data_IF_943347365238
#
_entry.id   IF_943347365238
#
_cell.length_a   1.000
_cell.length_b   1.000
_cell.length_c   1.000
_cell.angle_alpha   90.00
_cell.angle_beta   90.00
_cell.angle_gamma   90.00
#
_symmetry.space_group_name_H-M   'P 1'
#
loop_
_entity.id
_entity.type
_entity.pdbx_description
1 polymer ?
#
# COMPACT_ATOMS: atom_id res chain seq x y z
N UNK A 1 0.59 -2.97 -13.32
CA UNK A 1 0.67 -2.25 -12.64
C UNK A 1 0.03 -2.13 -11.36
N UNK A 2 -0.20 -1.56 -10.37
CA UNK A 2 -1.25 -1.06 -9.27
C UNK A 2 -1.39 0.28 -9.21
N UNK A 3 -2.32 0.75 -9.56
CA UNK A 3 -3.25 2.24 -9.23
C UNK A 3 -3.59 2.53 -8.41
N UNK A 4 -3.58 3.32 -7.65
CA UNK A 4 -4.52 3.84 -6.47
C UNK A 4 -4.79 5.61 -6.74
N UNK A 5 -6.14 5.83 -7.14
CA UNK A 5 -6.55 6.94 -7.38
C UNK A 5 -5.64 8.11 -8.29
N UNK A 6 -5.60 7.48 -9.58
CA UNK A 6 -4.61 8.07 -10.48
C UNK A 6 -2.91 7.71 -10.16
N UNK A 7 -2.55 7.27 -8.86
CA UNK A 7 -1.04 7.59 -8.51
C UNK A 7 -0.83 6.06 -8.76
N UNK A 8 0.55 5.69 -9.51
CA UNK A 8 1.00 4.31 -9.40
C UNK A 8 1.60 3.99 -7.89
N UNK A 9 0.86 3.35 -7.37
CA UNK A 9 1.58 2.77 -5.97
C UNK A 9 2.60 1.32 -5.92
N UNK A 10 2.40 0.92 -7.12
CA UNK A 10 3.06 -0.84 -7.48
C UNK A 10 3.60 -0.89 -8.79
N UNK A 11 4.82 -1.26 -8.58
CA UNK A 11 5.16 -1.67 -10.25
C UNK A 11 6.23 -3.17 -10.25
N UNK A 12 5.38 -4.01 -11.20
CA UNK A 12 6.18 -5.44 -10.85
C UNK A 12 7.69 -5.38 -11.79
N UNK A 13 8.33 -4.86 -12.36
CA UNK A 13 9.31 -4.74 -12.36
C UNK A 13 10.46 -3.90 -11.41
N UNK A 14 9.44 -2.78 -11.23
CA UNK A 14 10.29 -2.07 -10.20
C UNK A 14 10.63 -2.38 -8.85
N UNK A 15 9.48 -3.08 -8.19
CA UNK A 15 8.95 -3.32 -6.83
C UNK A 15 9.53 -5.31 -7.01
N UNK A 16 9.67 -5.50 -8.31
CA UNK A 16 10.59 -6.93 -8.56
C UNK A 16 9.55 -8.31 -7.71
N UNK A 17 8.31 -8.34 -8.36
CA UNK A 17 6.72 -8.97 -8.44
C UNK A 17 5.66 -8.86 -7.61
N UNK A 18 5.11 -9.61 -6.95
CA UNK A 18 3.49 -9.13 -6.37
C UNK A 18 3.94 -8.62 -4.87
N UNK A 19 3.55 -7.85 -4.84
CA UNK A 19 3.40 -7.20 -3.45
C UNK A 19 2.65 -8.22 -2.77
N UNK A 20 3.04 -8.12 -1.23
CA UNK A 20 2.33 -8.43 -0.12
C UNK A 20 1.00 -7.50 0.43
N UNK A 21 0.06 -8.67 0.65
CA UNK A 21 -1.21 -7.76 1.23
C UNK A 21 -1.10 -6.62 2.44
N UNK A 22 0.13 -7.11 2.90
CA UNK A 22 0.51 -5.80 4.04
C UNK A 22 1.42 -4.73 3.70
N UNK A 23 1.62 -4.80 2.20
CA UNK A 23 2.79 -3.75 1.86
C UNK A 23 1.65 -2.59 0.96
N UNK A 24 0.72 -3.97 0.05
CA UNK A 24 -0.14 -3.06 -0.83
C UNK A 24 -1.12 -2.16 0.04
N UNK A 25 -2.03 -2.49 1.12
CA UNK A 25 -2.54 -1.59 1.81
C UNK A 25 -1.75 -0.78 2.81
N UNK A 26 -0.21 -0.73 2.90
CA UNK A 26 0.21 0.48 3.46
C UNK A 26 0.70 1.80 2.62
N UNK A 27 0.82 1.44 1.43
CA UNK A 27 1.20 1.99 0.08
C UNK A 27 -0.23 2.75 -0.39
N UNK A 28 -1.13 2.09 -0.28
CA UNK A 28 -2.73 2.39 -0.47
C UNK A 28 -2.82 3.82 0.97
N UNK A 29 -2.51 3.00 2.00
CA UNK A 29 -3.05 4.51 3.03
C UNK A 29 -2.11 5.49 2.55
N UNK A 30 -1.09 5.34 3.04
CA UNK A 30 -0.14 6.51 2.87
C UNK A 30 -0.40 6.90 1.76
N UNK A 31 -0.74 6.95 0.56
CA UNK A 31 -1.46 7.48 -0.79
C UNK A 31 -3.04 8.28 -0.31
N UNK A 32 -3.96 7.63 -0.05
CA UNK A 32 -4.93 8.04 0.09
C UNK A 32 -5.17 8.99 1.26
N UNK A 33 -4.45 8.79 2.39
CA UNK A 33 -5.21 9.48 3.96
C UNK A 33 -3.79 8.60 5.16
N UNK A 34 -2.18 9.96 4.56
CA UNK A 34 -1.35 9.23 5.77
C UNK A 34 -1.70 9.31 7.48
N UNK A 35 -2.47 10.59 7.71
CA UNK A 35 -2.52 11.12 8.62
C UNK A 35 -4.16 9.86 9.39
N UNK A 36 -4.63 8.77 8.96
CA UNK A 36 -5.32 8.22 8.83
C UNK A 36 -4.84 6.78 9.87
N UNK A 37 -5.22 7.12 11.09
CA UNK A 37 -5.24 5.94 12.11
C UNK A 37 -5.85 4.42 11.63
N UNK A 38 -5.44 3.53 11.26
CA UNK A 38 -5.98 2.69 10.54
C UNK A 38 -5.96 1.40 11.66
N UNK A 39 -7.10 1.64 12.72
CA UNK A 39 -7.04 1.18 14.01
C UNK A 39 -6.13 -0.07 13.95
N UNK A 40 -6.56 -1.18 14.22
CA UNK A 40 -6.01 -2.45 14.49
C UNK A 40 -5.10 -3.31 13.55
N UNK A 41 -4.96 -2.95 12.39
CA UNK A 41 -4.03 -3.41 11.39
C UNK A 41 -2.58 -3.20 11.24
N UNK A 42 -2.41 -2.12 12.06
CA UNK A 42 -0.95 -1.62 12.58
C UNK A 42 -0.01 -2.82 13.92
N UNK A 43 -0.95 -3.34 14.25
CA UNK A 43 -0.69 -4.53 15.29
C UNK A 43 -0.35 -5.52 14.35
N UNK A 44 0.97 -5.74 14.05
CA UNK A 44 1.57 -6.88 13.77
C UNK A 44 1.78 -7.87 15.03
N UNK A 45 1.03 -8.60 14.63
CA UNK A 45 0.74 -9.79 15.59
C UNK A 45 2.08 -11.31 14.96
#
# INVERSE_FOLDING_TARGET
HIFCDEVQIWERKADGGFPEAKVLKQRVRDQIDPDRDLGHNDRTQ
#
